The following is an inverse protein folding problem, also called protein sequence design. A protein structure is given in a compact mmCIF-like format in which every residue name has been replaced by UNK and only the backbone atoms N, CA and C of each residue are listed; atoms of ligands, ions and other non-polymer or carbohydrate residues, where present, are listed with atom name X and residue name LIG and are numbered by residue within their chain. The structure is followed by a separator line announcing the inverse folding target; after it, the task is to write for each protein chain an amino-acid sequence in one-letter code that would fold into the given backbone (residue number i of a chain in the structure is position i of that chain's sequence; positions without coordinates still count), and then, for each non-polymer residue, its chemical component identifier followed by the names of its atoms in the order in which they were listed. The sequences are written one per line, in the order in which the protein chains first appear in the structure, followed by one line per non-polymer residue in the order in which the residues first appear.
data_IF_678084391520
#
_entry.id   IF_678084391520
#
_cell.length_a   1.000
_cell.length_b   1.000
_cell.length_c   1.000
_cell.angle_alpha   90.00
_cell.angle_beta   90.00
_cell.angle_gamma   90.00
#
_symmetry.space_group_name_H-M   'P 1'
#
loop_
_entity.id
_entity.type
_entity.pdbx_description
1 polymer ?
#
# COMPACT_ATOMS: atom_id res chain seq x y z
N UNK A 1 10.53 32.49 0.57
CA UNK A 1 10.68 31.55 0.95
C UNK A 1 9.62 30.67 -0.07
N UNK A 2 9.62 29.52 -0.82
CA UNK A 2 9.11 28.48 -1.93
C UNK A 2 8.58 27.14 -1.20
N UNK A 3 7.64 26.80 -0.90
CA UNK A 3 7.11 25.57 -0.75
C UNK A 3 7.00 25.06 -2.02
N UNK A 4 7.41 24.22 -2.22
CA UNK A 4 7.51 23.23 -3.65
C UNK A 4 6.57 22.59 -3.59
N UNK A 5 5.38 23.05 -4.74
CA UNK A 5 3.97 22.80 -4.49
C UNK A 5 4.04 21.11 -5.18
N UNK A 6 2.92 20.27 -4.40
CA UNK A 6 2.85 19.24 -4.98
C UNK A 6 2.88 19.05 -6.72
N UNK A 7 3.90 18.21 -6.85
CA UNK A 7 4.14 17.72 -8.47
C UNK A 7 2.55 16.95 -9.04
N UNK A 8 2.07 17.79 -9.75
CA UNK A 8 0.51 17.06 -10.23
C UNK A 8 0.78 16.20 -11.13
N UNK A 9 0.78 14.69 -11.11
CA UNK A 9 1.47 13.83 -12.05
C UNK A 9 1.36 12.65 -11.24
N UNK A 10 1.12 12.56 -9.96
CA UNK A 10 0.89 11.17 -9.38
C UNK A 10 -0.30 10.44 -9.54
N UNK A 11 -0.71 9.67 -10.85
CA UNK A 11 -1.91 9.22 -10.76
C UNK A 11 -2.23 8.67 -8.87
N UNK A 12 -3.44 8.67 -8.78
CA UNK A 12 -3.84 8.20 -7.29
C UNK A 12 -3.97 6.55 -7.66
N UNK A 13 -3.67 5.90 -6.62
CA UNK A 13 -4.46 4.68 -6.20
C UNK A 13 -6.04 4.30 -6.46
N UNK A 14 -5.99 3.26 -7.42
CA UNK A 14 -8.33 3.21 -7.48
C UNK A 14 -8.36 2.34 -6.29
N UNK A 15 -9.52 2.12 -6.14
CA UNK A 15 -9.92 1.19 -5.25
C UNK A 15 -9.16 -0.20 -5.60
N UNK A 16 -9.32 -0.70 -6.71
CA UNK A 16 -8.78 -1.96 -6.93
C UNK A 16 -6.94 -1.84 -7.06
N UNK A 17 -6.62 -0.94 -7.26
CA UNK A 17 -4.97 -0.93 -7.40
C UNK A 17 -4.47 -0.77 -5.52
N UNK A 18 -5.34 -0.08 -4.52
CA UNK A 18 -5.23 -0.82 -3.47
C UNK A 18 -5.96 -2.23 -3.16
N UNK A 19 -6.54 -2.76 -3.57
CA UNK A 19 -7.05 -4.32 -3.74
C UNK A 19 -5.91 -5.17 -3.80
N UNK A 20 -5.33 -5.17 -4.97
CA UNK A 20 -4.08 -5.50 -5.71
C UNK A 20 -2.71 -5.43 -4.66
N UNK A 21 -2.98 -4.19 -3.94
CA UNK A 21 -1.68 -4.09 -3.52
C UNK A 21 -1.66 -4.88 -1.80
N UNK A 22 -3.12 -4.97 -1.03
CA UNK A 22 -3.14 -5.29 0.18
C UNK A 22 -3.14 -6.89 -0.11
N UNK A 23 -3.45 -7.33 -0.76
CA UNK A 23 -3.64 -8.91 -1.35
C UNK A 23 -2.48 -9.09 -1.55
N UNK A 24 -1.57 -8.75 -2.27
CA UNK A 24 0.27 -9.12 -2.32
C UNK A 24 0.61 -8.84 -1.11
N UNK A 25 0.68 -7.77 -0.78
CA UNK A 25 1.11 -7.69 1.00
C UNK A 25 -0.04 -8.80 2.25
N UNK A 26 -0.63 -9.02 1.53
CA UNK A 26 -1.30 -10.01 2.65
C UNK A 26 -1.04 -11.58 2.34
N UNK A 27 -0.25 -11.63 1.24
CA UNK A 27 -0.20 -13.21 0.82
C UNK A 27 1.37 -13.66 1.16
N UNK A 28 2.45 -12.44 0.73
CA UNK A 28 4.02 -12.20 0.94
C UNK A 28 4.30 -11.87 2.30
N UNK A 29 3.52 -11.15 3.14
CA UNK A 29 3.43 -10.77 4.87
C UNK A 29 4.71 -10.10 4.59
N UNK A 30 5.62 -9.02 3.81
CA UNK A 30 6.53 -8.50 3.87
C UNK A 30 7.16 -7.50 5.36
N UNK A 31 8.30 -8.92 5.77
CA UNK A 31 8.85 -7.83 6.79
C UNK A 31 10.23 -7.08 6.57
N UNK A 32 10.92 -7.30 5.89
CA UNK A 32 12.47 -6.78 4.95
C UNK A 32 12.19 -6.42 3.64
N UNK A 33 13.19 -6.29 3.23
CA UNK A 33 13.11 -5.06 2.11
C UNK A 33 13.03 -6.35 0.48
N UNK A 34 13.24 -7.75 1.05
CA UNK A 34 13.45 -8.53 0.05
C UNK A 34 11.99 -9.50 -0.39
N UNK A 35 11.51 -9.03 0.75
CA UNK A 35 9.66 -9.73 0.56
C UNK A 35 8.92 -8.53 0.30
N UNK A 36 9.65 -7.05 0.15
CA UNK A 36 8.99 -6.06 -0.47
C UNK A 36 9.24 -5.87 -1.60
N UNK A 37 10.20 -6.43 -2.15
CA UNK A 37 10.65 -5.91 -3.25
C UNK A 37 9.48 -7.26 -4.06
N UNK A 38 9.62 -8.47 -3.94
CA UNK A 38 8.51 -9.09 -4.23
C UNK A 38 7.22 -8.79 -4.27
N UNK A 39 6.74 -8.06 -3.66
CA UNK A 39 5.17 -7.45 -3.78
C UNK A 39 5.07 -6.68 -4.64
N UNK A 40 6.54 -5.75 -4.98
CA UNK A 40 6.60 -5.20 -6.02
C UNK A 40 6.39 -5.80 -7.21
N UNK A 41 6.69 -7.23 -7.60
CA UNK A 41 7.00 -7.78 -8.46
C UNK A 41 5.77 -8.22 -9.34
N UNK A 42 4.93 -8.84 -8.12
CA UNK A 42 3.80 -8.93 -8.23
C UNK A 42 2.91 -8.08 -8.79
N UNK A 43 2.44 -6.82 -8.01
CA UNK A 43 2.27 -5.25 -8.49
C UNK A 43 2.76 -5.49 -9.86
N UNK A 44 3.73 -5.35 -10.50
CA UNK A 44 4.35 -5.01 -11.58
C UNK A 44 3.36 -5.78 -12.73
N UNK A 45 3.15 -7.01 -12.47
CA UNK A 45 2.29 -8.05 -13.09
C UNK A 45 1.34 -7.30 -13.56
N UNK A 46 0.26 -7.14 -12.48
CA UNK A 46 -1.15 -6.67 -12.30
C UNK A 46 -0.86 -5.28 -13.22
N UNK A 47 0.28 -4.26 -12.64
CA UNK A 47 0.28 -3.17 -13.29
C UNK A 47 0.23 -2.91 -14.75
N UNK A 48 0.92 -3.96 -15.40
CA UNK A 48 1.63 -4.54 -17.14
C UNK A 48 -0.13 -4.56 -17.53
N UNK A 49 -0.94 -5.65 -16.77
CA UNK A 49 -2.21 -6.17 -17.35
C UNK A 49 -3.27 -5.02 -17.72
N UNK A 50 -3.37 -4.29 -16.34
CA UNK A 50 -4.02 -3.22 -16.11
C UNK A 50 -3.85 -2.00 -16.47
N UNK A 51 -2.91 -1.64 -17.65
CA UNK A 51 -2.30 -0.62 -18.00
C UNK A 51 -1.85 0.28 -17.13
N UNK A 52 -2.06 0.51 -15.96
CA UNK A 52 -0.84 1.19 -14.78
C UNK A 52 0.54 1.56 -15.11
N UNK A 53 0.93 2.84 -14.42
CA UNK A 53 2.38 2.69 -14.42
C UNK A 53 3.55 2.41 -13.43
N UNK A 54 4.04 1.73 -13.71
CA UNK A 54 5.03 1.25 -12.87
C UNK A 54 5.67 1.98 -11.42
N UNK A 55 5.11 1.04 -10.38
CA UNK A 55 5.23 1.99 -9.27
C UNK A 55 6.69 1.35 -8.16
N UNK A 56 7.44 2.69 -8.09
CA UNK A 56 8.77 2.32 -7.26
C UNK A 56 8.29 1.78 -5.83
N UNK A 57 9.33 1.26 -5.47
CA UNK A 57 8.93 0.04 -4.22
C UNK A 57 8.55 0.99 -3.15
N UNK A 58 9.19 2.28 -2.90
CA UNK A 58 9.31 3.66 -1.99
C UNK A 58 7.66 3.82 -1.99
N UNK A 59 7.24 3.65 -3.06
CA UNK A 59 5.86 4.42 -3.35
C UNK A 59 4.37 3.49 -2.54
N UNK A 60 5.25 2.07 -3.45
CA UNK A 60 4.13 1.40 -2.56
C UNK A 60 4.03 1.14 -0.72
N UNK A 61 4.62 0.88 -0.68
CA UNK A 61 5.44 1.13 0.83
C UNK A 61 4.89 2.30 1.83
N UNK A 62 5.17 3.78 1.04
CA UNK A 62 4.18 4.70 1.52
C UNK A 62 3.21 4.94 1.27
N UNK A 63 2.36 4.37 0.25
CA UNK A 63 0.69 4.04 0.61
C UNK A 63 0.69 2.59 0.96
N UNK A 64 0.79 2.23 1.58
CA UNK A 64 0.74 1.08 2.74
C UNK A 64 1.00 1.71 4.00
N UNK A 65 1.60 2.23 4.33
CA UNK A 65 2.13 3.25 5.72
C UNK A 65 0.73 3.79 5.52
N UNK A 66 0.56 4.42 4.55
CA UNK A 66 -0.54 5.70 4.66
C UNK A 66 -1.96 5.16 5.01
N UNK A 67 -2.20 3.65 4.85
CA UNK A 67 -3.48 3.45 4.91
C UNK A 67 -3.35 2.99 6.53
N UNK A 68 -2.44 2.48 7.54
CA UNK A 68 -1.92 2.22 8.27
C UNK A 68 -2.05 3.36 9.13
N UNK A 69 -1.60 4.57 9.00
CA UNK A 69 -1.42 6.22 9.73
C UNK A 69 -2.73 6.59 9.17
N UNK A 70 -3.86 5.89 8.81
CA UNK A 70 -5.41 6.87 8.48
C UNK A 70 -6.13 6.72 9.58
N UNK A 71 -5.79 7.65 10.52
CA UNK A 71 -6.30 7.51 12.03
C UNK A 71 -7.49 7.88 11.59
N UNK A 72 -8.85 7.72 12.23
CA UNK A 72 -9.91 8.48 11.58
C UNK A 72 -10.17 10.01 11.61
N UNK A 73 -10.46 10.20 9.78
CA UNK A 73 -10.77 12.04 10.00
C UNK A 73 -11.75 12.39 11.05
N UNK A 74 -11.44 13.54 11.39
CA UNK A 74 -12.43 14.05 12.25
C UNK A 74 -13.63 14.60 11.63
N UNK A 75 -14.33 13.64 11.48
CA UNK A 75 -15.67 14.11 10.56
C UNK A 75 -16.48 12.53 10.01
N UNK A 76 -15.95 11.88 9.73
CA UNK A 76 -16.83 10.51 9.22
C UNK A 76 -16.32 9.47 9.89
N UNK A 77 -16.86 8.71 10.57
CA UNK A 77 -17.11 7.48 11.11
C UNK A 77 -16.10 6.24 10.39
N UNK A 78 -16.65 6.06 8.93
CA UNK A 78 -16.43 4.47 8.11
C UNK A 78 -14.96 4.87 7.87
N UNK A 79 -14.39 3.76 8.46
CA UNK A 79 -12.91 3.68 8.47
C UNK A 79 -13.12 2.50 6.60
N UNK A 80 -12.21 2.80 5.69
CA UNK A 80 -12.59 2.40 4.58
C UNK A 80 -12.12 0.89 4.87
N UNK A 81 -12.59 -0.01 4.04
CA UNK A 81 -12.26 -1.57 4.04
C UNK A 81 -10.61 -1.40 3.71
N UNK A 82 -10.06 -0.88 2.61
CA UNK A 82 -8.34 -0.93 2.57
C UNK A 82 -7.82 -0.90 3.50
N UNK A 83 -8.45 0.08 4.78
CA UNK A 83 -7.67 0.77 5.96
C UNK A 83 -7.84 -0.79 7.44
N UNK A 84 -9.36 -1.09 6.76
CA UNK A 84 -9.10 -2.39 8.31
C UNK A 84 -8.16 -3.45 7.35
N UNK A 85 -8.27 -4.11 6.58
CA UNK A 85 -7.37 -4.89 5.80
C UNK A 85 -6.16 -4.89 5.90
N UNK A 86 -5.58 -3.41 5.05
CA UNK A 86 -4.10 -2.89 6.00
C UNK A 86 -3.81 -3.44 7.42
N UNK A 87 -4.34 -3.10 8.44
CA UNK A 87 -4.33 -3.26 9.89
C UNK A 87 -3.87 -4.97 10.03
N UNK A 88 -5.34 -5.46 9.56
CA UNK A 88 -5.09 -6.89 9.79
C UNK A 88 -4.05 -8.10 8.81
N UNK A 89 -3.25 -7.42 7.90
CA UNK A 89 -2.30 -7.43 7.37
C UNK A 89 -1.11 -7.17 8.03
N UNK A 90 -1.06 -5.61 8.47
CA UNK A 90 0.01 -5.96 9.27
C UNK A 90 -0.15 -6.51 11.03
N UNK A 91 -0.74 -6.61 11.31
CA UNK A 91 -1.12 -7.96 12.50
C UNK A 91 -0.50 -9.48 12.04
N UNK A 92 -0.70 -9.73 10.82
CA UNK A 92 -0.30 -11.03 9.95
C UNK A 92 1.22 -11.46 9.92
N UNK A 93 1.83 -9.75 9.71
CA UNK A 93 3.43 -9.31 9.39
C UNK A 93 4.11 -9.69 10.80
N UNK A 94 3.22 -9.03 11.87
CA UNK A 94 4.05 -8.44 13.06
C UNK A 94 4.00 -10.06 13.60
N UNK A 95 2.68 -11.10 13.81
CA UNK A 95 3.14 -12.61 14.04
C UNK A 95 3.77 -13.50 13.52
N UNK A 96 4.07 -12.87 12.19
CA UNK A 96 5.33 -13.68 11.10
C UNK A 96 6.61 -13.39 11.92
N UNK A 97 6.51 -12.20 12.29
CA UNK A 97 8.48 -12.08 12.75
C UNK A 97 8.47 -12.64 14.19
N UNK A 98 7.61 -13.01 14.87
CA UNK A 98 7.69 -13.62 16.20
C UNK A 98 7.87 -14.28 16.57
N UNK A 99 7.35 -15.71 15.42
CA UNK A 99 8.24 -17.34 15.44
C UNK A 99 9.23 -17.70 15.02
#
# INVERSE_FOLDING_TARGET
MARRGRIAGVENYSADDLNALLEYTGEVLPTGASEWENVRRLYKGYAADNGRADRELVSLKKKFQGLLNCKKPTGDARCPASVRDARAIQRRIKENVHM
#
